data_IF_102503983142
#
_entry.id   IF_102503983142
#
_cell.length_a   1.000
_cell.length_b   1.000
_cell.length_c   1.000
_cell.angle_alpha   90.00
_cell.angle_beta   90.00
_cell.angle_gamma   90.00
#
_symmetry.space_group_name_H-M   'P 1'
#
loop_
_entity.id
_entity.type
_entity.pdbx_description
1 polymer ?
#
# COMPACT_ATOMS: atom_id res chain seq x y z
N UNK A 1 7.21 18.44 -10.01
CA UNK A 1 7.68 18.10 -8.84
C UNK A 1 7.25 16.75 -8.46
N UNK A 2 7.74 15.75 -8.94
CA UNK A 2 7.20 14.22 -8.47
C UNK A 2 7.44 13.62 -7.36
N UNK A 3 6.40 13.54 -6.50
CA UNK A 3 6.40 12.48 -5.13
C UNK A 3 6.90 11.27 -5.26
N UNK A 4 8.25 11.00 -4.23
CA UNK A 4 8.96 9.21 -3.96
C UNK A 4 7.90 8.73 -4.26
N UNK A 5 8.07 7.30 -5.11
CA UNK A 5 7.45 6.41 -4.99
C UNK A 5 7.62 5.29 -3.90
N UNK A 6 6.33 4.65 -3.17
CA UNK A 6 6.49 4.22 -1.88
C UNK A 6 5.29 3.12 -1.90
N UNK A 7 5.81 2.01 -1.49
CA UNK A 7 5.55 0.51 -0.87
C UNK A 7 5.39 0.87 0.59
N UNK A 8 4.01 0.65 1.24
CA UNK A 8 3.90 0.17 2.21
C UNK A 8 3.97 -1.35 2.66
N UNK A 9 5.10 -1.57 3.51
CA UNK A 9 4.98 -2.71 4.62
C UNK A 9 4.03 -3.07 5.73
N UNK A 10 3.22 -3.70 5.45
CA UNK A 10 1.64 -3.78 6.41
C UNK A 10 1.23 -5.53 6.47
N UNK A 11 2.36 -5.58 6.56
CA UNK A 11 2.24 -7.61 6.56
C UNK A 11 1.15 -8.26 7.74
N UNK A 12 0.21 -9.20 7.20
CA UNK A 12 -0.75 -9.20 8.60
C UNK A 12 -1.10 -7.97 9.62
N UNK A 13 -1.71 -6.89 9.04
CA UNK A 13 -1.94 -5.85 9.94
C UNK A 13 -2.75 -5.28 8.65
N UNK A 14 -2.70 -5.25 7.38
CA UNK A 14 -3.03 -3.76 6.73
C UNK A 14 -4.89 -4.12 7.13
N UNK A 15 -5.27 -5.01 7.54
CA UNK A 15 -6.68 -5.01 7.71
C UNK A 15 -7.09 -4.54 9.22
N UNK A 16 -6.34 -4.30 9.91
CA UNK A 16 -6.32 -4.53 11.66
C UNK A 16 -6.82 -2.81 12.18
N UNK A 17 -6.78 -2.35 13.01
CA UNK A 17 -7.01 -1.31 13.72
C UNK A 17 -4.84 -1.16 13.87
N UNK A 18 -4.30 -2.24 13.99
CA UNK A 18 -2.64 -1.72 13.80
C UNK A 18 -2.38 -1.26 12.67
N UNK A 19 -3.11 -1.58 11.43
CA UNK A 19 -2.25 -1.08 10.22
C UNK A 19 -3.02 0.66 9.68
N UNK A 20 -3.29 1.44 10.89
CA UNK A 20 -3.86 2.82 11.07
C UNK A 20 -2.92 3.63 10.18
N UNK A 21 -1.74 3.70 10.67
CA UNK A 21 -0.75 4.36 9.97
C UNK A 21 -0.51 4.15 8.14
N UNK A 22 -0.52 2.35 7.96
CA UNK A 22 -0.63 2.50 6.46
C UNK A 22 -1.91 2.82 5.79
N UNK A 23 -3.19 2.90 6.28
CA UNK A 23 -4.29 3.33 6.33
C UNK A 23 -4.40 4.72 5.82
N UNK A 24 -3.90 5.76 7.13
CA UNK A 24 -3.62 7.55 6.73
C UNK A 24 -2.99 7.43 5.55
N UNK A 25 -1.94 6.35 4.96
CA UNK A 25 -0.95 6.69 3.76
C UNK A 25 -1.46 6.97 2.69
N UNK A 26 -3.03 5.27 2.28
CA UNK A 26 -2.96 5.37 1.68
C UNK A 26 -4.30 6.13 0.78
N UNK A 27 -4.80 6.79 2.34
CA UNK A 27 -5.95 7.55 1.73
C UNK A 27 -5.64 8.81 1.82
N UNK A 28 -4.68 9.74 2.37
CA UNK A 28 -4.44 10.93 2.33
C UNK A 28 -2.64 11.24 2.41
N UNK A 29 -2.16 10.49 2.07
CA UNK A 29 -0.21 10.77 1.71
C UNK A 29 -0.56 12.38 0.85
N UNK A 30 0.02 12.84 1.32
CA UNK A 30 0.75 13.76 0.50
C UNK A 30 2.04 14.19 0.09
N UNK A 31 3.17 12.97 0.43
CA UNK A 31 4.48 13.19 0.68
C UNK A 31 5.18 12.14 -0.13
N UNK A 32 4.01 11.14 -0.48
CA UNK A 32 4.53 10.21 -1.09
C UNK A 32 3.47 9.37 -2.58
N UNK A 33 3.47 9.26 -2.89
CA UNK A 33 2.95 8.31 -4.09
C UNK A 33 2.49 6.84 -3.90
N UNK A 34 1.58 6.60 -2.93
CA UNK A 34 1.60 5.09 -2.66
C UNK A 34 1.84 4.55 -4.10
N UNK A 35 2.25 3.25 -4.44
CA UNK A 35 2.23 2.38 -5.49
C UNK A 35 1.86 1.30 -4.94
N UNK A 36 1.46 0.32 -3.83
CA UNK A 36 1.54 -0.77 -3.32
C UNK A 36 1.43 -0.75 -2.26
N UNK A 37 0.96 -1.89 -1.51
CA UNK A 37 0.68 -2.08 -0.26
C UNK A 37 1.63 -3.68 0.05
N UNK A 38 2.31 -4.32 0.83
CA UNK A 38 2.56 -5.28 1.16
C UNK A 38 1.70 -6.10 2.02
N UNK A 39 1.13 -6.88 1.98
CA UNK A 39 -0.15 -8.08 2.87
C UNK A 39 -0.81 -9.04 2.37
N UNK A 40 -0.14 -10.23 2.56
CA UNK A 40 -0.29 -11.34 1.93
C UNK A 40 -1.59 -12.22 2.48
N UNK A 41 -2.37 -11.53 2.65
CA UNK A 41 -3.70 -11.69 3.34
C UNK A 41 -4.33 -11.09 2.33
N UNK A 42 -4.10 -10.26 1.70
CA UNK A 42 -5.09 -9.24 1.04
C UNK A 42 -4.27 -9.01 -0.58
N UNK A 43 -3.81 -10.06 -0.59
CA UNK A 43 -3.21 -9.96 -2.08
C UNK A 43 -3.70 -10.58 -3.00
N UNK A 44 -3.93 -9.43 -4.44
CA UNK A 44 -4.16 -9.50 -5.08
C UNK A 44 -5.80 -8.36 -5.39
N UNK A 45 -5.76 -7.96 -4.08
CA UNK A 45 -6.90 -6.53 -3.99
C UNK A 45 -6.59 -5.75 -3.97
N UNK A 46 -7.53 -4.22 -4.10
CA UNK A 46 -6.98 -2.60 -4.10
C UNK A 46 -7.08 -2.90 -2.94
N UNK A 47 -5.90 -2.12 -2.63
CA UNK A 47 -5.84 -1.41 -1.42
C UNK A 47 -6.83 -0.25 -0.71
N UNK A 48 -7.17 0.44 -1.17
CA UNK A 48 -8.25 1.29 -1.38
C UNK A 48 -9.51 0.70 -1.07
N UNK A 49 -10.02 -0.16 -1.48
CA UNK A 49 -11.30 -1.10 -1.89
C UNK A 49 -11.15 -1.76 -0.40
N UNK A 50 -10.09 -2.35 -0.13
CA UNK A 50 -10.10 -3.24 1.15
C UNK A 50 -10.35 -2.12 2.38
N UNK A 51 -10.28 -1.22 2.32
CA UNK A 51 -10.57 0.06 3.25
C UNK A 51 -11.79 0.46 3.77
N UNK A 52 -12.43 1.18 2.44
CA UNK A 52 -13.56 1.31 2.61
C UNK A 52 -14.13 1.23 1.19
N UNK A 53 -14.03 0.02 0.92
CA UNK A 53 -15.15 0.04 -0.70
C UNK A 53 -14.73 0.57 -1.99
N UNK A 54 -13.93 1.23 -2.12
CA UNK A 54 -13.83 2.40 -2.68
C UNK A 54 -12.20 2.40 -3.44
N UNK A 55 -11.89 2.05 -4.63
CA UNK A 55 -10.62 1.43 -5.32
C UNK A 55 -9.73 2.81 -5.70
N UNK A 56 -8.20 2.67 -5.72
CA UNK A 56 -7.36 3.70 -5.60
C UNK A 56 -6.51 3.24 -7.06
N UNK A 57 -6.42 2.10 -7.35
CA UNK A 57 -5.58 1.51 -8.10
C UNK A 57 -4.44 0.90 -7.20
N UNK A 58 -4.49 1.22 -6.36
CA UNK A 58 -3.23 0.61 -5.47
C UNK A 58 -3.02 -0.70 -4.78
N UNK A 59 -2.40 -1.67 -5.76
CA UNK A 59 -2.80 -3.16 -5.67
C UNK A 59 -2.10 -3.71 -4.32
N UNK A 60 -2.26 -4.47 -3.76
CA UNK A 60 -1.81 -5.23 -2.57
C UNK A 60 -0.70 -6.66 -3.06
N UNK A 61 -0.02 -6.86 -2.97
CA UNK A 61 1.12 -7.89 -3.03
C UNK A 61 1.92 -8.65 -1.67
N UNK A 62 1.84 -10.16 -2.02
CA UNK A 62 2.07 -10.96 -0.82
C UNK A 62 3.41 -10.81 -0.37
N UNK A 63 4.67 -10.25 -1.22
CA UNK A 63 5.98 -9.95 -0.82
C UNK A 63 6.16 -8.60 -1.23
N UNK A 64 7.34 -7.89 -0.93
CA UNK A 64 8.00 -6.81 -1.68
C UNK A 64 8.80 -7.43 -3.15
N UNK A 65 9.43 -8.91 -3.71
CA UNK A 65 9.53 -9.15 -4.42
C UNK A 65 8.55 -8.93 -5.95
N UNK A 66 7.58 -9.32 -5.26
CA UNK A 66 6.64 -9.25 -6.53
C UNK A 66 5.85 -7.35 -6.68
N UNK A 67 6.51 -6.61 -5.75
CA UNK A 67 5.77 -5.24 -6.33
C UNK A 67 7.32 -4.55 -6.31
N UNK A 68 8.73 -5.00 -7.09
CA UNK A 68 9.80 -4.32 -7.25
C UNK A 68 9.57 -3.79 -8.66
N UNK A 69 8.52 -4.28 -9.66
CA UNK A 69 8.87 -3.78 -10.91
C UNK A 69 8.35 -2.54 -11.00
N UNK A 70 6.96 -2.35 -9.73
CA UNK A 70 7.05 -0.90 -9.57
C UNK A 70 7.62 0.33 -9.26
N UNK A 71 9.54 -0.16 -9.14
CA UNK A 71 10.09 0.41 -9.02
C UNK A 71 10.13 1.83 -7.78
N UNK A 72 9.63 1.22 -6.88
CA UNK A 72 9.76 1.93 -5.49
C UNK A 72 10.99 3.18 -5.62
N UNK A 73 10.75 4.04 -5.01
CA UNK A 73 11.77 4.59 -4.41
C UNK A 73 12.26 4.22 -2.58
N UNK A 74 11.21 3.91 -2.05
CA UNK A 74 10.91 4.22 -0.55
C UNK A 74 10.42 2.53 0.05
N UNK A 75 10.74 1.73 1.20
CA UNK A 75 9.46 1.29 1.78
C UNK A 75 9.14 1.73 2.99
N UNK A 76 8.37 1.87 3.44
CA UNK A 76 7.62 2.51 4.57
C UNK A 76 7.23 1.37 5.56
#
# INVERSE_FOLDING_TARGET
MTLPRAIILAEGVYGSTNGKTAHGLVRYSKRYEIVGVIDSEFSGMDAGYVLDGKTRNIPIFSNVEEALYLKPDILI
#
